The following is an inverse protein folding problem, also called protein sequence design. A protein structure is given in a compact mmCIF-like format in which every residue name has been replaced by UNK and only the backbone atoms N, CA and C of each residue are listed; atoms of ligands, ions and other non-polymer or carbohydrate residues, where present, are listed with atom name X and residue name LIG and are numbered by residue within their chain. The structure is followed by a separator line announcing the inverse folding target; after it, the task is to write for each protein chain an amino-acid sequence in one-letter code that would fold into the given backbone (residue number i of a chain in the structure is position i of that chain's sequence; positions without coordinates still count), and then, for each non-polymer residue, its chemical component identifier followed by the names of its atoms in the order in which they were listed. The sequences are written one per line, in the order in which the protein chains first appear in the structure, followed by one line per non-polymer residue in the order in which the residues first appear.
data_IF_140444833228
#
_entry.id   IF_140444833228
#
_cell.length_a   1.000
_cell.length_b   1.000
_cell.length_c   1.000
_cell.angle_alpha   90.00
_cell.angle_beta   90.00
_cell.angle_gamma   90.00
#
_symmetry.space_group_name_H-M   'P 1'
#
loop_
_entity.id
_entity.type
_entity.pdbx_description
1 polymer ?
#
# COMPACT_ATOMS: atom_id res chain seq x y z
N UNK A 1 23.73 -20.45 -3.93
CA UNK A 1 24.36 -22.01 -3.92
C UNK A 1 25.23 -22.36 -4.90
N UNK A 2 24.74 -22.30 -6.36
CA UNK A 2 25.35 -22.65 -7.43
C UNK A 2 26.52 -21.94 -7.64
N UNK A 3 26.82 -20.91 -6.60
CA UNK A 3 28.16 -20.09 -6.90
C UNK A 3 27.81 -18.43 -7.81
N UNK A 4 26.37 -18.15 -7.98
CA UNK A 4 26.24 -17.37 -8.85
C UNK A 4 25.91 -15.91 -7.94
N UNK A 5 26.81 -14.97 -7.93
CA UNK A 5 26.59 -13.91 -6.74
C UNK A 5 25.20 -12.59 -6.96
N UNK A 6 26.13 -12.60 -8.42
CA UNK A 6 24.70 -11.61 -9.08
C UNK A 6 24.02 -12.32 -10.20
N UNK A 7 22.61 -12.21 -10.28
CA UNK A 7 21.84 -12.95 -10.96
C UNK A 7 20.46 -11.62 -11.57
N UNK A 8 19.97 -11.61 -12.68
CA UNK A 8 19.29 -11.47 -13.40
C UNK A 8 18.34 -12.13 -14.44
N UNK A 9 17.31 -11.17 -14.53
CA UNK A 9 16.51 -11.77 -15.60
C UNK A 9 15.54 -10.90 -15.92
N UNK A 10 14.84 -10.79 -17.31
CA UNK A 10 13.33 -10.36 -17.77
C UNK A 10 12.85 -11.53 -18.27
N UNK A 11 11.87 -11.60 -17.24
CA UNK A 11 11.00 -12.87 -17.45
C UNK A 11 9.72 -12.28 -17.49
N UNK A 12 8.40 -13.14 -17.60
CA UNK A 12 7.33 -13.49 -17.88
C UNK A 12 6.57 -14.34 -17.02
N UNK A 13 5.86 -13.42 -15.87
CA UNK A 13 5.48 -13.89 -14.43
C UNK A 13 3.91 -14.25 -14.70
N UNK A 14 3.25 -15.07 -13.72
CA UNK A 14 1.93 -15.08 -13.65
C UNK A 14 1.23 -15.01 -12.32
N UNK A 15 0.18 -14.17 -12.20
CA UNK A 15 -0.09 -14.77 -10.88
C UNK A 15 -2.04 -14.53 -11.13
N UNK A 16 -2.49 -15.34 -10.16
CA UNK A 16 -4.01 -15.05 -9.62
C UNK A 16 -4.34 -14.31 -9.12
N UNK A 17 -4.71 -12.91 -9.64
CA UNK A 17 -5.20 -11.96 -8.75
C UNK A 17 -6.18 -11.31 -9.62
N UNK A 18 -7.13 -9.68 -8.64
CA UNK A 18 -7.77 -8.88 -9.49
C UNK A 18 -7.62 -7.95 -10.48
N UNK A 19 -7.77 -8.07 -11.38
CA UNK A 19 -7.22 -7.31 -12.59
C UNK A 19 -8.26 -5.77 -12.36
N UNK A 20 -7.09 -4.66 -12.47
CA UNK A 20 -6.81 -3.28 -12.01
C UNK A 20 -6.19 -2.89 -12.83
N UNK A 21 -6.19 -1.28 -13.33
CA UNK A 21 -5.90 -0.42 -13.80
C UNK A 21 -3.69 -1.24 -14.26
N UNK A 22 -3.50 -1.51 -13.03
CA UNK A 22 -2.18 -1.73 -13.63
C UNK A 22 -1.70 -2.97 -12.50
N UNK A 23 -3.05 -3.85 -13.07
CA UNK A 23 -2.26 -5.03 -13.06
C UNK A 23 -3.02 -6.24 -13.99
N UNK A 24 -2.65 -6.94 -14.28
CA UNK A 24 -2.76 -8.19 -15.71
C UNK A 24 -2.30 -9.97 -14.98
N UNK A 25 -3.14 -10.40 -15.09
CA UNK A 25 -2.43 -12.19 -14.90
C UNK A 25 -1.29 -12.63 -15.31
N UNK A 26 -0.73 -12.05 -16.24
CA UNK A 26 0.71 -12.06 -16.53
C UNK A 26 1.49 -11.33 -17.16
N UNK A 27 2.46 -10.68 -16.70
CA UNK A 27 3.09 -9.09 -16.69
C UNK A 27 4.85 -9.64 -16.77
N UNK A 28 5.28 -8.66 -16.91
CA UNK A 28 6.64 -8.83 -17.18
C UNK A 28 7.72 -7.66 -16.06
N UNK A 29 8.82 -8.95 -15.71
CA UNK A 29 9.60 -8.43 -14.46
C UNK A 29 11.24 -8.19 -14.85
N UNK A 30 11.62 -7.32 -14.53
CA UNK A 30 13.41 -7.62 -14.09
C UNK A 30 13.55 -7.92 -12.59
N UNK A 31 13.65 -9.20 -12.65
CA UNK A 31 13.85 -10.07 -11.23
C UNK A 31 15.31 -9.90 -11.20
N UNK A 32 15.81 -9.69 -9.94
CA UNK A 32 17.38 -9.43 -9.66
C UNK A 32 17.61 -10.31 -8.35
N UNK A 33 18.31 -11.03 -8.10
CA UNK A 33 19.06 -11.26 -6.89
C UNK A 33 20.40 -11.52 -6.64
N UNK A 34 21.36 -10.87 -5.22
CA UNK A 34 22.53 -10.56 -4.82
C UNK A 34 22.41 -11.63 -3.53
N UNK A 35 23.79 -12.07 -3.77
CA UNK A 35 24.98 -12.61 -2.78
C UNK A 35 25.21 -11.26 -1.81
N UNK A 36 25.71 -11.45 -0.53
CA UNK A 36 26.61 -10.57 0.35
C UNK A 36 26.34 -9.12 -0.30
N UNK A 37 24.66 -8.73 -0.41
CA UNK A 37 24.49 -7.58 -0.45
C UNK A 37 23.63 -7.21 0.37
N UNK A 38 23.63 -6.19 1.42
CA UNK A 38 22.69 -5.39 2.32
C UNK A 38 21.87 -5.08 1.63
N UNK A 39 19.90 -5.12 1.85
CA UNK A 39 18.76 -3.95 1.42
C UNK A 39 19.80 -2.62 1.12
N UNK A 40 20.17 -1.60 1.65
CA UNK A 40 21.29 -0.63 1.39
C UNK A 40 21.88 -0.65 0.08
N UNK A 41 22.54 -1.19 -0.14
CA UNK A 41 23.13 -2.24 -1.46
C UNK A 41 22.37 -2.03 -2.91
N UNK A 42 21.51 -3.42 -2.58
CA UNK A 42 20.31 -3.61 -3.53
C UNK A 42 19.72 -2.24 -3.53
N UNK A 43 19.20 -1.33 -2.82
CA UNK A 43 18.31 0.06 -3.20
C UNK A 43 19.10 0.86 -3.88
N UNK A 44 20.59 1.07 -3.57
CA UNK A 44 21.21 2.00 -4.69
C UNK A 44 21.51 1.56 -5.74
N UNK A 45 21.84 -0.32 -5.97
CA UNK A 45 21.33 -0.31 -7.78
C UNK A 45 20.53 -0.13 -8.37
N UNK A 46 19.40 -0.52 -8.00
CA UNK A 46 18.27 -0.45 -8.45
C UNK A 46 17.90 1.06 -8.35
N UNK A 47 18.17 1.98 -7.53
CA UNK A 47 18.14 3.43 -8.07
C UNK A 47 18.88 3.93 -8.87
N UNK A 48 20.19 3.81 -8.98
CA UNK A 48 21.15 3.83 -10.12
C UNK A 48 20.58 3.51 -11.70
N UNK A 49 20.22 2.03 -11.48
CA UNK A 49 19.62 1.84 -12.84
C UNK A 49 18.07 2.81 -13.39
N UNK A 50 17.20 2.98 -12.29
CA UNK A 50 16.13 3.90 -12.38
C UNK A 50 16.53 5.09 -13.08
N UNK A 51 17.79 5.88 -12.37
CA UNK A 51 17.73 7.35 -12.76
C UNK A 51 18.41 7.09 -14.09
N UNK A 52 19.22 6.15 -14.28
CA UNK A 52 19.87 6.49 -15.53
C UNK A 52 18.65 6.04 -16.76
N UNK A 53 17.87 4.97 -16.54
CA UNK A 53 17.05 4.74 -17.51
C UNK A 53 15.88 5.72 -17.93
N UNK A 54 15.39 6.56 -16.37
CA UNK A 54 14.93 7.65 -16.98
C UNK A 54 15.66 8.69 -17.82
N UNK A 55 17.08 9.27 -17.02
CA UNK A 55 17.78 9.71 -18.03
C UNK A 55 18.16 9.69 -19.47
N UNK A 56 18.56 8.66 -19.75
CA UNK A 56 18.62 8.13 -21.33
C UNK A 56 17.46 8.29 -22.10
N UNK A 57 16.43 7.89 -21.75
CA UNK A 57 15.49 7.41 -22.28
C UNK A 57 14.43 8.60 -22.30
N UNK A 58 14.45 9.33 -21.44
CA UNK A 58 13.31 10.85 -20.91
C UNK A 58 14.09 12.15 -21.01
N UNK A 59 15.62 12.06 -21.05
CA UNK A 59 16.27 13.67 -20.57
C UNK A 59 15.77 14.06 -18.98
N UNK A 60 15.06 13.40 -18.35
CA UNK A 60 14.67 13.61 -17.19
C UNK A 60 15.47 13.33 -15.34
N UNK A 61 15.87 14.41 -15.02
CA UNK A 61 16.67 13.69 -13.76
C UNK A 61 15.33 13.70 -12.26
N UNK A 62 15.98 12.15 -11.87
CA UNK A 62 14.50 11.95 -10.69
C UNK A 62 15.44 12.00 -9.30
N UNK A 63 16.42 12.78 -9.37
CA UNK A 63 17.43 13.41 -8.11
C UNK A 63 17.19 12.31 -7.16
N UNK A 64 17.41 12.63 -5.64
CA UNK A 64 17.86 11.29 -4.90
C UNK A 64 16.27 10.87 -4.36
N UNK A 65 15.97 9.45 -4.03
CA UNK A 65 14.95 8.81 -3.67
C UNK A 65 15.25 9.38 -1.74
N UNK A 66 14.30 10.06 -1.21
CA UNK A 66 13.93 9.98 -0.31
C UNK A 66 13.53 8.45 0.51
N UNK A 67 13.56 8.02 1.92
CA UNK A 67 13.12 7.11 2.59
C UNK A 67 12.00 7.09 3.30
N UNK A 68 11.30 6.28 3.59
CA UNK A 68 9.92 6.37 4.59
C UNK A 68 9.64 5.34 5.32
N UNK A 69 8.90 4.99 6.62
CA UNK A 69 8.78 3.80 7.14
C UNK A 69 7.00 3.60 6.51
N UNK A 70 7.29 2.30 6.43
CA UNK A 70 5.88 2.02 6.14
C UNK A 70 5.11 2.29 6.95
N UNK A 71 5.37 2.84 8.94
CA UNK A 71 4.44 3.28 9.49
C UNK A 71 4.19 4.92 9.23
N UNK A 72 5.06 5.64 8.82
CA UNK A 72 5.07 6.59 8.55
C UNK A 72 4.17 7.17 7.21
N UNK A 73 4.22 6.49 6.31
CA UNK A 73 3.84 6.73 4.55
C UNK A 73 2.18 5.92 5.18
N UNK A 74 1.53 4.87 5.97
CA UNK A 74 0.38 4.87 6.36
C UNK A 74 -0.54 5.68 7.34
N UNK A 75 0.44 6.58 7.86
CA UNK A 75 0.14 7.34 9.27
C UNK A 75 -0.57 8.66 8.44
N UNK A 76 0.80 9.35 6.93
CA UNK A 76 0.64 10.22 6.42
C UNK A 76 -0.10 10.60 5.44
N UNK A 77 0.05 9.26 4.64
CA UNK A 77 -0.71 9.20 3.40
C UNK A 77 -1.77 8.05 3.05
N UNK A 78 -1.85 7.47 4.47
CA UNK A 78 -3.34 6.26 4.05
C UNK A 78 -2.76 5.20 3.36
N UNK A 79 -1.37 5.20 2.83
CA UNK A 79 -0.74 4.40 1.44
C UNK A 79 0.33 3.97 1.96
N UNK A 80 0.95 2.62 1.58
CA UNK A 80 2.44 2.02 1.68
C UNK A 80 3.03 2.22 0.07
N UNK A 81 2.11 3.04 -0.50
CA UNK A 81 2.87 3.59 -2.37
C UNK A 81 1.87 4.77 -2.34
N UNK A 82 2.91 6.15 -1.42
CA UNK A 82 2.02 7.73 -1.28
C UNK A 82 2.38 7.97 -2.61
N UNK A 83 1.93 8.73 -3.07
CA UNK A 83 1.81 9.84 -4.35
C UNK A 83 2.28 11.13 -3.97
N UNK A 84 3.79 11.52 -4.01
CA UNK A 84 4.32 12.63 -3.02
C UNK A 84 4.01 13.96 -3.98
N UNK A 85 3.37 13.53 -5.11
CA UNK A 85 2.94 15.35 -5.64
C UNK A 85 1.73 15.39 -5.22
N UNK A 86 0.82 14.93 -4.55
CA UNK A 86 -0.43 15.28 -4.02
C UNK A 86 0.21 16.08 -2.24
N UNK A 87 -0.14 17.31 -2.38
CA UNK A 87 0.14 17.72 -0.99
C UNK A 87 -0.53 17.62 0.21
N UNK A 88 -1.40 16.54 0.30
CA UNK A 88 -2.53 17.05 1.16
C UNK A 88 -1.64 15.70 2.19
N UNK A 89 -2.18 15.35 3.62
CA UNK A 89 -1.60 14.74 4.35
C UNK A 89 -2.35 14.71 5.38
N UNK A 90 -2.69 13.63 6.08
CA UNK A 90 -3.68 12.83 6.95
C UNK A 90 -2.67 13.21 8.20
N UNK A 91 -3.50 14.24 9.11
CA UNK A 91 -3.05 14.90 10.68
C UNK A 91 -3.75 13.83 11.75
N UNK A 92 -3.01 13.43 12.80
CA UNK A 92 -3.65 12.70 13.67
C UNK A 92 -4.21 14.05 14.82
N UNK A 93 -5.19 13.63 15.21
CA UNK A 93 -5.90 14.47 16.19
C UNK A 93 -6.49 14.01 17.34
N UNK A 94 -6.27 12.75 17.82
CA UNK A 94 -6.84 11.72 18.88
C UNK A 94 -6.33 12.67 19.95
N UNK A 95 -5.29 13.06 20.22
CA UNK A 95 -5.39 13.50 21.61
C UNK A 95 -5.71 14.85 22.09
N UNK A 96 -6.41 15.46 20.87
CA UNK A 96 -6.88 16.73 21.04
C UNK A 96 -8.18 16.47 21.28
N UNK A 97 -8.92 15.55 20.61
CA UNK A 97 -10.27 14.75 20.66
C UNK A 97 -11.00 14.02 21.99
N UNK A 98 -9.79 13.48 22.91
CA UNK A 98 -9.82 11.84 23.64
C UNK A 98 -10.94 12.60 24.70
N UNK A 99 -11.09 14.19 24.78
CA UNK A 99 -11.98 13.94 26.54
C UNK A 99 -13.14 15.26 25.73
N UNK A 100 -13.53 15.39 24.44
CA UNK A 100 -14.57 16.00 24.23
C UNK A 100 -16.34 15.01 24.73
N UNK A 101 -16.57 15.53 24.52
CA UNK A 101 -18.70 14.90 24.90
C UNK A 101 -18.64 14.34 24.10
N UNK A 102 -18.39 14.58 22.80
CA UNK A 102 -18.55 14.15 21.10
C UNK A 102 -18.34 12.56 21.05
N UNK A 103 -19.10 11.42 21.61
CA UNK A 103 -18.50 10.27 21.46
C UNK A 103 -17.92 9.63 20.11
N UNK A 104 -18.36 10.03 19.10
CA UNK A 104 -18.07 9.72 17.80
C UNK A 104 -16.26 10.11 17.72
N UNK A 105 -15.77 10.71 18.43
CA UNK A 105 -14.40 11.24 18.23
C UNK A 105 -13.75 10.93 19.83
N UNK A 106 -14.64 10.97 21.09
CA UNK A 106 -13.80 10.57 22.30
C UNK A 106 -14.02 8.84 21.98
N UNK A 107 -14.83 8.09 21.43
CA UNK A 107 -14.83 6.50 21.70
C UNK A 107 -13.50 6.33 20.78
N UNK A 108 -12.98 6.49 19.77
CA UNK A 108 -12.20 5.91 18.75
C UNK A 108 -10.36 6.73 19.48
N UNK A 109 -10.89 7.83 20.05
CA UNK A 109 -9.45 8.29 20.74
C UNK A 109 -9.30 8.16 22.09
N UNK A 110 -9.75 7.13 22.65
CA UNK A 110 -9.37 6.60 23.86
C UNK A 110 -8.94 5.13 23.97
N UNK A 111 -9.66 4.41 22.81
CA UNK A 111 -9.44 2.88 22.08
C UNK A 111 -8.35 2.82 21.43
N UNK A 112 -7.20 1.80 21.98
CA UNK A 112 -6.02 1.70 21.42
C UNK A 112 -6.03 0.78 19.94
N UNK A 113 -6.85 0.47 19.37
CA UNK A 113 -6.86 0.18 18.02
C UNK A 113 -7.79 1.11 16.65
N UNK A 114 -8.29 2.79 17.89
CA UNK A 114 -9.45 3.50 17.10
C UNK A 114 -8.20 4.84 16.29
N UNK A 115 -8.72 5.52 15.71
CA UNK A 115 -7.88 6.32 15.23
C UNK A 115 -8.97 7.55 14.83
N UNK A 116 -7.92 8.90 14.83
CA UNK A 116 -9.13 10.79 15.11
C UNK A 116 -8.01 11.40 14.23
N UNK A 117 -8.45 11.83 13.05
CA UNK A 117 -7.16 12.00 11.92
C UNK A 117 -7.95 12.85 10.94
N UNK A 118 -7.60 13.86 10.77
CA UNK A 118 -8.20 14.88 9.73
C UNK A 118 -7.13 15.34 8.29
N UNK A 119 -7.85 15.59 7.66
CA UNK A 119 -7.37 16.10 5.96
C UNK A 119 -7.67 17.81 5.87
N UNK A 120 -6.39 18.78 5.87
CA UNK A 120 -6.71 19.85 5.62
C UNK A 120 -6.78 20.37 3.67
N UNK A 121 -8.08 20.76 3.77
CA UNK A 121 -7.92 21.11 2.11
C UNK A 121 -7.39 22.59 1.71
N UNK A 122 -6.72 22.67 1.22
CA UNK A 122 -6.49 24.53 0.96
C UNK A 122 -7.83 24.74 -0.29
N UNK A 123 -8.16 25.96 0.43
CA UNK A 123 -9.52 26.56 -0.83
C UNK A 123 -10.26 26.06 -1.08
N UNK A 124 -10.60 24.38 -0.41
CA UNK A 124 -11.78 23.64 -0.31
C UNK A 124 -13.14 24.28 -0.13
N UNK A 125 -12.86 25.04 0.81
CA UNK A 125 -14.55 25.88 2.05
C UNK A 125 -15.63 26.31 0.14
N UNK A 126 -14.77 26.81 -0.94
CA UNK A 126 -15.75 27.24 -1.95
C UNK A 126 -15.99 26.07 -2.88
N UNK A 127 -14.85 25.72 -2.56
CA UNK A 127 -15.09 24.13 -4.20
C UNK A 127 -16.51 23.03 -3.79
N UNK A 128 -16.33 22.68 -2.49
CA UNK A 128 -17.47 21.38 -2.32
C UNK A 128 -18.52 21.92 -1.26
N UNK A 129 -19.41 21.84 -1.94
CA UNK A 129 -20.93 22.70 -1.71
C UNK A 129 -21.49 21.52 -0.90
N UNK A 130 -22.29 21.43 0.13
CA UNK A 130 -23.17 20.40 0.77
C UNK A 130 -23.32 18.81 0.29
N UNK A 131 -23.88 19.52 -1.07
CA UNK A 131 -24.01 18.08 -1.88
C UNK A 131 -22.68 17.18 -2.05
N UNK A 132 -21.55 17.90 -2.65
CA UNK A 132 -20.29 17.15 -2.39
C UNK A 132 -19.74 16.85 -1.65
N UNK A 133 -20.18 17.34 -0.30
CA UNK A 133 -19.59 16.79 0.95
C UNK A 133 -20.45 15.27 1.04
N UNK A 134 -21.40 15.20 0.64
CA UNK A 134 -22.43 14.34 1.57
C UNK A 134 -22.08 13.29 -0.20
N UNK A 135 -21.74 13.84 -1.24
CA UNK A 135 -20.99 12.66 -2.13
C UNK A 135 -19.60 12.16 -1.33
N UNK A 136 -18.92 12.99 -1.13
CA UNK A 136 -17.78 12.58 -0.50
C UNK A 136 -17.51 11.53 0.89
N UNK A 137 -18.79 11.64 1.33
CA UNK A 137 -18.88 10.88 2.85
C UNK A 137 -19.26 9.41 1.96
N UNK A 138 -20.31 9.78 1.27
CA UNK A 138 -20.93 7.79 0.38
C UNK A 138 -19.76 7.40 0.54
N UNK A 139 -18.32 8.23 -0.59
CA UNK A 139 -17.00 7.86 -1.27
C UNK A 139 -16.27 6.85 -0.32
N UNK A 140 -15.88 7.67 1.08
CA UNK A 140 -15.76 6.91 2.55
C UNK A 140 -16.10 5.97 2.71
N UNK A 141 -17.79 5.97 2.83
CA UNK A 141 -18.24 4.66 2.86
C UNK A 141 -17.84 3.46 2.58
N UNK A 142 -17.72 3.37 1.75
CA UNK A 142 -17.15 2.26 0.56
C UNK A 142 -15.83 1.77 1.22
N UNK A 143 -14.95 2.08 2.01
CA UNK A 143 -14.01 2.15 3.01
C UNK A 143 -14.31 1.63 4.75
N UNK A 144 -15.70 1.76 4.84
CA UNK A 144 -16.17 1.31 5.88
C UNK A 144 -16.39 2.48 7.08
N UNK A 145 -15.93 3.92 6.48
CA UNK A 145 -16.25 5.01 7.24
C UNK A 145 -18.01 4.98 7.59
N UNK A 146 -18.06 5.43 8.91
CA UNK A 146 -20.22 5.64 9.08
C UNK A 146 -20.29 6.86 8.75
N UNK A 147 -19.54 7.88 8.68
CA UNK A 147 -19.76 9.34 8.47
C UNK A 147 -18.37 10.18 8.22
N UNK A 148 -18.44 11.09 7.79
CA UNK A 148 -17.11 12.40 7.76
C UNK A 148 -17.39 13.41 8.12
N UNK A 149 -17.16 13.83 9.64
CA UNK A 149 -17.52 15.14 9.99
C UNK A 149 -16.48 15.95 9.24
N UNK A 150 -17.11 17.41 9.10
CA UNK A 150 -15.98 18.06 8.35
C UNK A 150 -16.39 19.75 8.89
N UNK A 151 -15.24 21.03 8.65
CA UNK A 151 -15.47 21.97 8.76
C UNK A 151 -14.77 22.85 8.21
N UNK A 152 -15.25 23.51 7.50
CA UNK A 152 -15.16 24.79 6.49
C UNK A 152 -14.69 25.71 7.82
N UNK A 153 -13.49 26.66 6.68
CA UNK A 153 -13.20 27.69 7.48
C UNK A 153 -13.04 29.02 6.30
N UNK A 154 -14.21 29.88 6.95
CA UNK A 154 -14.49 31.25 6.22
C UNK A 154 -13.86 32.20 6.63
N UNK A 155 -13.18 32.28 8.19
CA UNK A 155 -12.05 33.29 8.37
C UNK A 155 -11.28 33.04 9.60
N UNK A 156 -10.21 32.26 9.35
CA UNK A 156 -9.21 31.85 10.58
C UNK A 156 -9.28 32.98 11.68
N UNK A 157 -9.03 34.08 11.12
CA UNK A 157 -8.87 35.88 12.49
C UNK A 157 -9.72 35.03 13.29
N UNK A 158 -10.86 35.33 12.78
CA UNK A 158 -12.22 35.23 13.94
C UNK A 158 -12.32 33.49 14.75
N UNK A 159 -11.98 32.41 13.78
CA UNK A 159 -12.19 31.55 14.69
C UNK A 159 -11.15 31.37 15.40
N UNK A 160 -9.68 31.64 14.96
CA UNK A 160 -8.94 31.28 16.41
C UNK A 160 -8.92 32.35 17.76
N UNK A 161 -9.50 33.36 17.55
CA UNK A 161 -10.53 34.64 18.34
C UNK A 161 -11.40 33.76 19.39
N UNK A 162 -12.41 33.42 18.61
CA UNK A 162 -13.53 32.73 19.10
C UNK A 162 -13.77 31.26 19.60
N UNK A 163 -12.97 30.61 18.87
CA UNK A 163 -12.81 29.58 18.53
C UNK A 163 -14.82 28.90 17.80
N UNK A 164 -15.37 30.01 17.62
CA UNK A 164 -16.58 29.92 16.42
C UNK A 164 -16.62 30.55 15.53
N UNK A 165 -16.54 31.55 15.52
CA UNK A 165 -16.72 32.55 14.50
C UNK A 165 -15.97 32.22 13.48
N UNK A 166 -16.55 32.57 11.89
CA UNK A 166 -15.65 32.28 10.76
C UNK A 166 -15.50 30.82 10.87
N UNK A 167 -16.14 30.58 11.42
CA UNK A 167 -15.90 28.38 10.94
C UNK A 167 -17.83 27.98 10.75
N UNK A 168 -17.75 27.03 9.65
CA UNK A 168 -18.95 26.45 9.33
C UNK A 168 -18.90 24.62 9.71
N UNK A 169 -19.74 24.31 10.86
CA UNK A 169 -19.77 22.50 10.57
C UNK A 169 -21.01 22.66 11.75
N UNK A 170 -21.44 21.31 11.66
CA UNK A 170 -22.22 20.43 12.56
C UNK A 170 -21.64 20.32 13.57
N UNK A 171 -20.30 20.04 13.88
CA UNK A 171 -19.36 19.55 15.11
C UNK A 171 -19.27 20.63 15.86
N UNK A 172 -18.88 21.90 15.36
CA UNK A 172 -18.51 23.07 16.98
C UNK A 172 -19.04 23.47 17.84
N UNK A 173 -20.66 22.55 17.65
CA UNK A 173 -21.21 22.64 19.24
C UNK A 173 -20.55 21.54 20.35
N UNK A 174 -19.42 20.62 19.89
CA UNK A 174 -19.39 19.98 20.64
C UNK A 174 -17.73 20.09 20.90
N UNK A 175 -17.32 21.13 20.45
CA UNK A 175 -16.10 21.39 20.55
C UNK A 175 -15.63 22.41 21.24
N UNK A 176 -14.63 22.71 22.14
CA UNK A 176 -14.40 24.05 22.72
C UNK A 176 -13.42 24.97 22.23
N UNK A 177 -13.13 26.10 22.11
CA UNK A 177 -12.13 26.74 21.52
C UNK A 177 -10.67 26.77 21.37
N UNK A 178 -10.28 25.89 22.37
CA UNK A 178 -8.90 25.07 23.09
C UNK A 178 -8.66 24.38 21.44
N UNK A 179 -9.71 23.25 21.99
CA UNK A 179 -9.47 22.33 20.80
C UNK A 179 -9.55 22.63 19.08
N UNK A 180 -10.78 23.73 19.05
CA UNK A 180 -10.75 24.42 17.75
C UNK A 180 -9.42 25.05 17.27
N UNK A 181 -9.22 25.68 18.09
CA UNK A 181 -7.90 26.16 17.71
C UNK A 181 -6.45 25.16 17.84
N UNK A 182 -6.37 24.22 18.82
CA UNK A 182 -5.59 22.96 18.20
C UNK A 182 -5.67 22.46 17.28
N UNK A 183 -6.60 22.49 16.68
CA UNK A 183 -6.99 21.67 15.26
C UNK A 183 -6.43 22.42 14.06
N UNK A 184 -7.09 23.84 13.93
CA UNK A 184 -6.43 24.32 13.04
C UNK A 184 -5.45 25.03 13.10
N UNK A 185 -4.24 24.81 14.14
CA UNK A 185 -3.12 25.39 14.02
C UNK A 185 -2.38 23.87 13.95
N UNK A 186 -2.52 22.99 14.10
CA UNK A 186 -2.16 21.68 13.72
C UNK A 186 -1.58 21.50 12.15
N UNK A 187 -2.93 21.81 11.77
CA UNK A 187 -3.54 21.45 10.32
C UNK A 187 -2.85 22.80 9.39
N UNK A 188 -2.34 23.70 9.91
CA UNK A 188 -2.18 24.98 9.32
C UNK A 188 -3.06 25.56 9.00
N UNK A 189 -4.13 25.18 9.08
CA UNK A 189 -5.64 25.49 8.18
C UNK A 189 -5.56 27.47 8.19
N UNK A 190 -5.92 27.68 6.87
CA UNK A 190 -6.38 29.17 6.56
C UNK A 190 -7.48 29.13 5.88
N UNK A 191 -8.04 30.47 5.80
CA UNK A 191 -9.33 30.74 5.44
C UNK A 191 -9.61 30.67 3.91
N UNK A 192 -10.74 29.72 3.78
CA UNK A 192 -11.00 29.24 2.75
C UNK A 192 -10.76 27.42 2.82
N UNK A 193 -10.01 27.19 3.66
CA UNK A 193 -9.44 25.51 3.58
C UNK A 193 -10.86 24.85 4.23
N UNK A 194 -10.93 23.81 3.95
CA UNK A 194 -12.17 22.57 4.50
C UNK A 194 -11.33 21.97 4.82
N UNK A 195 -11.76 21.25 6.41
CA UNK A 195 -11.39 19.91 7.04
C UNK A 195 -12.12 18.75 7.24
N UNK A 196 -11.42 17.83 7.26
CA UNK A 196 -12.84 16.51 6.49
C UNK A 196 -11.97 15.60 7.44
N UNK A 197 -12.73 15.30 8.59
CA UNK A 197 -12.61 14.57 9.67
C UNK A 197 -12.46 12.74 9.48
N UNK A 198 -11.93 12.13 9.74
CA UNK A 198 -12.07 10.29 9.97
C UNK A 198 -12.17 9.96 11.55
N UNK A 199 -12.55 9.52 11.68
CA UNK A 199 -12.69 8.65 13.27
C UNK A 199 -13.61 7.39 13.37
N UNK A 200 -12.83 6.26 13.25
CA UNK A 200 -13.63 4.96 13.57
C UNK A 200 -11.77 4.41 13.80
N UNK A 201 -11.87 2.77 13.41
CA UNK A 201 -10.65 2.11 13.65
C UNK A 201 -9.68 2.39 13.21
N UNK A 202 -8.17 2.06 13.01
CA UNK A 202 -7.02 2.69 12.52
C UNK A 202 -7.06 2.39 11.01
N UNK A 203 -7.43 1.50 10.81
CA UNK A 203 -7.67 0.71 9.32
C UNK A 203 -8.93 1.46 8.78
N UNK A 204 -9.89 1.73 8.99
CA UNK A 204 -11.10 2.32 8.17
C UNK A 204 -10.44 3.53 8.14
N UNK A 205 -9.83 4.82 9.11
CA UNK A 205 -9.46 5.81 8.98
C UNK A 205 -8.68 5.58 8.36
N UNK A 206 -7.39 5.16 8.58
CA UNK A 206 -6.32 5.36 7.29
C UNK A 206 -6.95 4.69 6.03
N UNK A 207 -7.41 3.99 5.74
CA UNK A 207 -8.21 3.32 4.13
C UNK A 207 -8.90 4.92 3.64
N UNK A 208 -10.06 5.27 4.37
CA UNK A 208 -11.40 5.76 3.94
C UNK A 208 -10.34 7.40 3.70
N UNK A 209 -9.66 8.02 4.32
CA UNK A 209 -8.92 9.05 4.43
C UNK A 209 -7.94 9.25 3.07
N UNK A 210 -6.79 7.85 2.76
CA UNK A 210 -5.96 7.72 2.27
C UNK A 210 -6.92 7.56 0.66
N UNK A 211 -8.19 7.08 0.75
CA UNK A 211 -8.95 6.88 -0.84
C UNK A 211 -9.28 8.57 -0.82
N UNK A 212 -9.85 9.21 0.08
CA UNK A 212 -10.09 10.29 0.58
C UNK A 212 -9.01 11.43 -0.57
N UNK A 213 -7.98 11.46 -0.08
CA UNK A 213 -6.60 12.22 -0.37
C UNK A 213 -6.39 11.77 -1.64
N UNK A 214 -6.66 10.81 -2.49
CA UNK A 214 -6.11 10.69 -3.45
C UNK A 214 -7.06 11.43 -4.48
N UNK A 215 -8.68 10.48 -3.96
CA UNK A 215 -9.87 11.61 -4.66
C UNK A 215 -9.99 13.08 -4.82
N UNK A 216 -9.36 13.54 -3.89
CA UNK A 216 -9.55 15.26 -3.97
C UNK A 216 -8.57 15.57 -4.51
N UNK A 217 -7.42 15.01 -4.18
CA UNK A 217 -5.78 15.64 -5.18
C UNK A 217 -5.72 15.57 -6.40
N UNK A 218 -6.79 14.64 -7.06
CA UNK A 218 -7.14 14.46 -8.73
C UNK A 218 -8.01 15.88 -8.67
N UNK A 219 -9.64 15.71 -8.10
CA UNK A 219 -10.56 16.43 -8.53
C UNK A 219 -10.03 18.03 -8.51
N UNK A 220 -9.29 18.10 -7.63
CA UNK A 220 -8.67 19.89 -7.39
C UNK A 220 -7.44 19.87 -8.24
N UNK A 221 -6.92 19.26 -8.96
CA UNK A 221 -5.65 18.94 -10.16
C UNK A 221 -4.35 19.80 -8.77
N UNK A 222 -4.29 19.35 -7.47
CA UNK A 222 -3.39 19.37 -6.56
C UNK A 222 -1.77 18.98 -6.97
N UNK A 223 -2.00 17.92 -7.59
CA UNK A 223 -0.44 17.19 -7.96
C UNK A 223 0.46 18.03 -8.56
N UNK A 224 1.87 18.03 -7.77
CA UNK A 224 2.88 18.89 -8.01
C UNK A 224 4.03 18.53 -8.37
N UNK A 225 4.38 18.55 -9.49
CA UNK A 225 5.79 18.28 -10.13
C UNK A 225 5.62 16.92 -10.85
N UNK A 226 6.60 16.59 -11.83
CA UNK A 226 6.55 15.33 -12.68
C UNK A 226 6.90 13.94 -11.94
N UNK A 227 7.96 13.94 -11.27
CA UNK A 227 8.14 12.72 -10.51
C UNK A 227 8.91 12.91 -9.46
N UNK A 228 8.31 12.04 -8.71
CA UNK A 228 8.40 11.97 -6.93
C UNK A 228 8.89 10.61 -6.22
N UNK A 229 9.99 10.09 -6.50
CA UNK A 229 10.49 8.62 -6.17
C UNK A 229 10.64 8.58 -4.66
N UNK A 230 10.42 7.25 -3.91
CA UNK A 230 10.89 7.45 -3.43
C UNK A 230 10.98 6.13 -2.71
N UNK A 231 11.53 5.69 -1.74
CA UNK A 231 11.63 3.92 -0.98
C UNK A 231 10.60 4.01 0.25
N UNK A 232 10.12 2.91 0.29
CA UNK A 232 9.44 2.27 1.38
C UNK A 232 9.97 1.14 2.55
N UNK A 233 10.19 1.72 3.34
CA UNK A 233 10.90 0.25 4.15
C UNK A 233 10.47 0.29 5.36
N UNK A 234 10.79 -0.88 6.51
CA UNK A 234 10.40 -0.81 7.74
C UNK A 234 8.83 -1.32 7.57
N UNK A 235 8.81 -2.37 6.44
CA UNK A 235 7.14 -3.02 6.73
C UNK A 235 7.10 -3.83 7.65
N UNK A 236 5.90 -3.80 8.60
CA UNK A 236 5.43 -5.27 9.36
C UNK A 236 5.78 -6.00 8.58
N UNK A 237 6.17 -7.73 9.48
CA UNK A 237 6.34 -8.78 8.81
C UNK A 237 5.16 -9.68 8.87
N UNK A 238 4.11 -9.37 9.52
CA UNK A 238 2.97 -9.79 9.76
C UNK A 238 1.78 -9.15 9.48
N UNK A 239 0.63 -9.31 9.23
CA UNK A 239 -0.44 -9.10 9.77
C UNK A 239 -1.25 -10.46 10.17
N UNK A 240 -2.76 -9.82 10.77
CA UNK A 240 -3.42 -10.91 11.23
C UNK A 240 -5.23 -10.33 10.74
N UNK A 241 -5.17 -11.45 10.10
CA UNK A 241 -6.33 -11.42 9.41
C UNK A 241 -7.23 -12.93 9.84
N UNK A 242 -8.37 -12.24 10.58
CA UNK A 242 -9.47 -13.56 10.64
C UNK A 242 -8.93 -14.15 12.02
N UNK A 243 -8.01 -13.84 12.76
CA UNK A 243 -7.26 -14.96 14.08
C UNK A 243 -5.89 -15.41 13.55
N UNK A 244 -5.48 -15.01 12.17
CA UNK A 244 -4.58 -16.11 11.60
C UNK A 244 -3.67 -15.32 11.26
N UNK A 245 -2.41 -15.53 11.17
CA UNK A 245 -0.78 -14.58 10.67
C UNK A 245 -0.04 -14.54 9.30
N UNK A 246 -0.58 -13.63 8.77
CA UNK A 246 0.09 -14.09 7.03
C UNK A 246 1.31 -12.74 6.88
N UNK A 247 2.19 -13.30 6.00
CA UNK A 247 3.19 -12.50 5.83
C UNK A 247 2.48 -11.26 5.06
N UNK A 248 3.36 -10.07 5.61
CA UNK A 248 2.76 -8.99 4.52
C UNK A 248 3.41 -9.25 3.24
N UNK A 249 4.50 -9.77 3.32
CA UNK A 249 5.40 -9.80 1.84
C UNK A 249 5.30 -11.57 1.40
N UNK A 250 6.13 -12.25 2.02
CA UNK A 250 6.43 -13.28 1.68
C UNK A 250 7.02 -14.16 2.47
N UNK A 251 6.75 -15.64 2.91
CA UNK A 251 7.69 -16.54 4.29
C UNK A 251 9.17 -16.13 3.95
N UNK A 252 9.37 -16.44 3.11
CA UNK A 252 11.01 -16.06 3.32
C UNK A 252 12.13 -14.66 3.25
N UNK A 253 10.96 -13.79 3.64
CA UNK A 253 11.57 -12.55 4.05
C UNK A 253 11.91 -12.28 5.52
N UNK A 254 13.30 -11.69 6.02
CA UNK A 254 14.03 -11.67 6.96
C UNK A 254 13.46 -11.26 7.62
N UNK A 255 13.18 -10.85 9.08
CA UNK A 255 13.18 -10.34 9.80
C UNK A 255 14.57 -8.95 10.17
N UNK A 256 14.04 -7.77 10.64
CA UNK A 256 14.90 -6.83 10.95
C UNK A 256 15.61 -6.95 12.57
N UNK A 257 16.75 -7.25 12.61
CA UNK A 257 17.64 -7.84 13.96
C UNK A 257 17.00 -8.01 14.98
N UNK A 258 16.28 -9.64 14.58
CA UNK A 258 15.14 -10.11 15.41
C UNK A 258 16.21 -11.93 15.54
N UNK A 259 16.53 -12.55 16.71
CA UNK A 259 16.78 -13.92 16.55
C UNK A 259 15.16 -14.72 16.28
N UNK A 260 15.00 -15.83 16.14
CA UNK A 260 14.00 -16.69 15.95
C UNK A 260 13.09 -16.69 17.55
N UNK A 261 13.88 -17.37 18.20
CA UNK A 261 13.22 -16.98 19.70
C UNK A 261 12.69 -16.06 19.89
N UNK A 262 13.22 -14.39 19.43
CA UNK A 262 12.65 -13.44 19.91
C UNK A 262 11.46 -13.36 18.74
N UNK A 263 11.26 -13.42 17.89
CA UNK A 263 10.15 -13.50 16.95
C UNK A 263 9.23 -14.29 17.17
N UNK A 264 9.10 -15.61 17.62
CA UNK A 264 8.60 -16.25 18.58
C UNK A 264 7.64 -15.85 19.28
N UNK A 265 8.29 -14.80 19.96
CA UNK A 265 7.93 -14.52 21.36
C UNK A 265 7.34 -13.14 21.09
N UNK A 266 7.00 -12.59 20.17
CA UNK A 266 6.22 -11.57 19.34
C UNK A 266 6.19 -11.31 18.35
N UNK A 267 5.78 -12.03 17.52
CA UNK A 267 5.46 -11.92 16.13
C UNK A 267 4.73 -10.71 15.63
N UNK A 268 3.38 -9.96 16.15
CA UNK A 268 3.25 -8.80 16.17
C UNK A 268 3.74 -7.70 16.66
N UNK A 269 4.08 -6.70 15.03
CA UNK A 269 4.74 -5.52 15.19
C UNK A 269 6.17 -6.10 14.63
N UNK A 270 6.86 -7.13 14.78
CA UNK A 270 8.09 -7.23 14.32
C UNK A 270 8.57 -6.61 12.75
N UNK A 271 9.47 -5.60 12.80
CA UNK A 271 9.60 -5.25 11.28
C UNK A 271 10.12 -6.16 10.52
N UNK A 272 9.94 -6.80 8.97
CA UNK A 272 10.63 -6.90 7.79
C UNK A 272 11.71 -6.36 7.39
N UNK A 273 12.69 -6.91 6.80
CA UNK A 273 13.73 -6.08 6.12
C UNK A 273 13.58 -6.41 4.41
N UNK A 274 12.23 -5.63 4.06
CA UNK A 274 11.52 -5.84 2.50
C UNK A 274 11.66 -3.84 2.31
N UNK A 275 11.75 -3.34 0.82
CA UNK A 275 11.82 -2.29 0.98
C UNK A 275 11.42 -2.24 -0.51
N UNK A 276 10.25 -1.14 -1.42
CA UNK A 276 9.56 -1.04 -2.40
C UNK A 276 9.89 0.64 -3.00
N UNK A 277 10.08 0.24 -3.80
CA UNK A 277 10.14 1.81 -5.19
C UNK A 277 9.46 2.31 -5.38
N UNK A 278 8.89 2.98 -4.83
CA UNK A 278 7.52 3.71 -5.06
C UNK A 278 7.91 4.86 -5.94
N UNK A 279 6.86 5.19 -7.41
CA UNK A 279 7.15 6.54 -8.28
C UNK A 279 5.76 6.85 -8.25
N UNK A 280 5.49 8.55 -8.06
CA UNK A 280 4.08 8.73 -8.27
C UNK A 280 2.92 7.86 -7.98
N UNK A 281 2.98 6.97 -6.59
CA UNK A 281 1.40 6.59 -6.16
C UNK A 281 1.84 4.87 -7.05
N UNK A 282 2.84 4.85 -7.97
CA UNK A 282 2.89 3.41 -8.09
C UNK A 282 4.29 2.54 -7.42
N UNK A 283 4.04 1.47 -6.95
CA UNK A 283 4.75 0.46 -6.96
C UNK A 283 5.52 0.13 -7.82
N UNK A 284 6.79 0.61 -8.13
CA UNK A 284 7.71 0.04 -9.18
C UNK A 284 7.85 -1.36 -8.80
N UNK A 285 8.72 -1.33 -7.93
CA UNK A 285 9.08 -3.10 -7.79
C UNK A 285 9.34 -3.27 -6.50
N UNK A 286 9.19 -3.81 -5.58
CA UNK A 286 9.66 -4.57 -4.13
C UNK A 286 10.35 -5.74 -4.19
N UNK A 287 11.53 -5.82 -3.00
CA UNK A 287 12.25 -6.26 -2.73
C UNK A 287 11.86 -6.95 -1.40
N UNK A 288 13.30 -7.85 -0.82
CA UNK A 288 13.72 -8.20 0.57
C UNK A 288 14.92 -8.72 0.99
N UNK A 289 15.51 -8.81 1.77
CA UNK A 289 16.84 -9.88 2.33
C UNK A 289 15.87 -10.83 2.77
N UNK A 290 16.23 -11.77 2.24
CA UNK A 290 16.23 -13.56 2.21
C UNK A 290 16.05 -13.74 3.74
N UNK A 291 15.55 -14.83 3.85
CA UNK A 291 16.03 -16.03 5.13
C UNK A 291 16.77 -16.64 4.60
N UNK A 292 18.02 -16.82 4.80
CA UNK A 292 19.23 -17.90 4.87
C UNK A 292 19.58 -18.75 5.81
N UNK A 293 19.00 -18.80 7.34
CA UNK A 293 19.10 -19.88 8.25
C UNK A 293 18.07 -20.44 8.74
N UNK A 294 17.97 -21.58 9.30
CA UNK A 294 16.80 -22.72 8.88
C UNK A 294 16.75 -22.41 10.09
N UNK A 295 16.83 -22.19 11.59
CA UNK A 295 15.99 -22.28 12.50
C UNK A 295 14.81 -20.84 12.09
N UNK A 296 15.51 -19.81 11.69
CA UNK A 296 14.58 -18.22 11.82
C UNK A 296 13.59 -18.91 10.67
N UNK A 297 13.94 -19.92 9.09
CA UNK A 297 12.69 -19.90 8.39
C UNK A 297 11.63 -20.65 8.94
N UNK A 298 12.14 -22.02 9.88
CA UNK A 298 11.02 -22.77 10.82
C UNK A 298 10.35 -21.99 11.98
N UNK A 299 10.94 -20.70 12.13
CA UNK A 299 10.29 -20.23 12.93
C UNK A 299 9.30 -19.11 12.18
N UNK A 300 9.70 -18.74 11.49
CA UNK A 300 8.28 -18.34 10.73
C UNK A 300 7.34 -18.97 10.11
N UNK A 301 7.30 -20.12 9.48
CA UNK A 301 6.24 -21.26 9.22
C UNK A 301 5.86 -21.73 10.08
N UNK A 302 5.99 -22.15 11.70
CA UNK A 302 5.82 -21.43 12.88
C UNK A 302 4.57 -20.71 13.09
N UNK A 303 5.15 -19.96 12.72
CA UNK A 303 4.15 -18.00 13.66
C UNK A 303 3.18 -18.28 12.03
N UNK A 304 3.15 -18.63 10.95
CA UNK A 304 2.18 -18.83 9.56
C UNK A 304 1.57 -19.59 9.93
N UNK A 305 1.34 -20.77 10.82
CA UNK A 305 0.50 -21.94 11.27
C UNK A 305 1.10 -23.21 10.21
N UNK A 306 2.16 -23.17 9.32
CA UNK A 306 2.50 -24.15 8.13
C UNK A 306 3.23 -24.96 9.16
N UNK A 307 2.33 -26.46 9.08
CA UNK A 307 3.33 -27.21 9.65
C UNK A 307 4.52 -28.09 9.13
N UNK A 308 5.51 -28.89 9.29
CA UNK A 308 6.27 -29.44 8.80
C UNK A 308 6.54 -30.37 7.81
N UNK A 309 5.41 -30.85 7.28
CA UNK A 309 4.95 -31.84 6.35
C UNK A 309 4.39 -30.78 5.27
N UNK A 310 3.66 -29.71 5.60
CA UNK A 310 3.34 -28.84 4.45
C UNK A 310 4.49 -27.97 3.97
N UNK A 311 5.77 -27.57 4.90
CA UNK A 311 6.67 -26.82 4.50
C UNK A 311 7.44 -27.99 3.76
N UNK A 312 7.55 -28.97 4.00
CA UNK A 312 8.41 -30.29 3.48
C UNK A 312 8.08 -30.18 2.01
N UNK A 313 6.47 -30.33 2.02
CA UNK A 313 5.78 -30.37 0.45
C UNK A 313 6.19 -29.41 -0.28
N UNK A 314 5.68 -28.30 -0.23
CA UNK A 314 6.04 -27.36 -0.67
C UNK A 314 7.20 -26.29 -1.24
N UNK A 315 8.06 -26.62 -0.15
CA UNK A 315 9.45 -25.75 -0.34
C UNK A 315 10.28 -26.67 0.08
N UNK A 316 10.10 -27.96 0.51
CA UNK A 316 11.15 -28.90 0.55
C UNK A 316 12.28 -28.74 0.06
N UNK A 317 12.71 -28.62 -1.09
CA UNK A 317 14.07 -28.08 -2.44
C UNK A 317 14.80 -27.13 -1.72
N UNK A 318 13.95 -25.96 -1.32
CA UNK A 318 14.12 -24.76 -0.57
C UNK A 318 15.00 -25.04 0.57
N UNK A 319 14.09 -25.77 1.31
CA UNK A 319 14.65 -26.47 3.03
C UNK A 319 16.14 -27.21 3.00
N UNK A 320 16.06 -28.09 1.81
CA UNK A 320 16.95 -29.37 1.79
C UNK A 320 18.24 -28.16 1.37
N UNK A 321 17.63 -26.92 0.00
CA UNK A 321 19.06 -25.85 0.02
C UNK A 321 19.64 -25.31 0.79
N UNK A 322 19.05 -24.52 1.79
CA UNK A 322 19.46 -24.03 2.75
C UNK A 322 20.51 -24.56 3.81
N UNK A 323 20.49 -25.83 3.91
CA UNK A 323 21.25 -27.01 4.77
C UNK A 323 22.70 -27.10 4.00
N UNK A 324 22.76 -26.65 3.01
CA UNK A 324 24.28 -26.21 2.25
C UNK A 324 24.91 -25.50 2.53
N UNK A 325 24.24 -24.58 3.16
CA UNK A 325 24.86 -23.27 3.59
C UNK A 325 24.44 -22.06 2.42
N UNK A 326 23.54 -21.47 2.77
CA UNK A 326 23.05 -20.67 1.41
C UNK A 326 23.68 -18.70 1.90
N UNK A 327 24.39 -18.05 1.06
CA UNK A 327 24.78 -16.87 1.86
C UNK A 327 23.82 -16.08 1.80
N UNK A 328 24.03 -15.01 2.65
CA UNK A 328 23.09 -13.94 3.16
C UNK A 328 22.79 -13.50 1.37
N UNK A 329 21.10 -13.22 1.02
CA UNK A 329 21.36 -12.97 0.09
C UNK A 329 19.46 -11.81 -0.22
N UNK A 330 19.58 -10.81 -1.13
CA UNK A 330 18.91 -9.98 -1.16
C UNK A 330 18.35 -9.88 -3.25
N UNK A 331 17.37 -9.04 -3.13
CA UNK A 331 16.58 -9.59 -4.50
C UNK A 331 15.53 -8.38 -4.41
N UNK A 332 14.83 -7.55 -5.86
CA UNK A 332 13.90 -6.90 -5.86
C UNK A 332 13.79 -7.24 -7.68
N UNK A 333 12.08 -7.28 -7.34
CA UNK A 333 11.77 -7.35 -9.32
C UNK A 333 10.97 -5.99 -9.24
N UNK A 334 11.28 -5.64 -10.62
CA UNK A 334 10.63 -4.22 -10.78
C UNK A 334 9.51 -4.80 -12.22
N UNK A 335 8.60 -4.24 -12.20
CA UNK A 335 7.48 -4.40 -13.05
C UNK A 335 7.89 -3.90 -14.28
N UNK A 336 7.88 -4.73 -15.33
CA UNK A 336 8.34 -4.10 -16.48
C UNK A 336 7.35 -3.36 -17.26
N UNK A 337 6.01 -4.03 -17.01
CA UNK A 337 5.18 -3.17 -17.74
C UNK A 337 4.54 -2.05 -17.17
N UNK A 338 4.48 -1.92 -15.52
CA UNK A 338 4.22 -0.39 -15.53
C UNK A 338 5.17 0.28 -15.21
N UNK A 339 6.46 0.07 -15.10
CA UNK A 339 7.01 1.15 -15.38
C UNK A 339 7.63 1.91 -17.28
N UNK A 340 7.01 0.85 -17.75
CA UNK A 340 6.68 1.24 -19.04
C UNK A 340 5.07 1.87 -19.50
N UNK A 341 4.00 1.60 -18.89
CA UNK A 341 3.05 2.43 -18.41
C UNK A 341 3.41 3.74 -17.74
N UNK A 342 4.13 3.81 -16.47
CA UNK A 342 4.30 5.38 -16.13
C UNK A 342 5.29 6.30 -17.08
N UNK A 343 6.50 5.70 -17.73
CA UNK A 343 7.02 6.66 -18.74
C UNK A 343 6.97 6.93 -20.07
N UNK A 344 5.57 6.19 -20.55
CA UNK A 344 4.72 6.87 -21.44
C UNK A 344 3.40 7.18 -21.25
N UNK A 345 3.13 7.50 -19.78
CA UNK A 345 2.23 8.68 -19.52
C UNK A 345 0.56 7.71 -19.27
N UNK A 346 0.47 6.38 -19.40
CA UNK A 346 -0.18 5.75 -20.13
C UNK A 346 -1.49 5.57 -18.81
N UNK A 347 -2.62 5.78 -18.48
CA UNK A 347 -3.45 4.95 -17.41
C UNK A 347 -3.67 3.86 -17.22
N UNK A 348 -3.25 3.29 -17.81
CA UNK A 348 -3.46 1.55 -17.95
C UNK A 348 -2.41 0.64 -17.97
N UNK A 349 -1.98 -0.22 -17.79
CA UNK A 349 -0.98 -1.25 -17.84
C UNK A 349 -1.30 -2.29 -19.61
N UNK A 350 -2.56 -1.99 -20.01
CA UNK A 350 -3.25 -2.83 -20.95
C UNK A 350 -2.67 -2.27 -22.29
N UNK A 351 -2.49 -0.95 -22.45
CA UNK A 351 -1.92 0.34 -22.90
C UNK A 351 -0.70 0.18 -23.71
N UNK A 352 0.28 -0.26 -22.86
CA UNK A 352 1.62 -0.68 -23.01
C UNK A 352 1.57 -2.36 -23.09
N UNK A 353 1.01 -3.19 -23.24
CA UNK A 353 0.83 -4.73 -23.24
C UNK A 353 0.30 -5.19 -24.69
N UNK A 354 1.36 -5.74 -25.40
CA UNK A 354 0.71 -5.92 -26.79
C UNK A 354 0.10 -7.31 -26.42
N UNK A 355 -0.53 -7.89 -25.42
CA UNK A 355 -1.84 -9.11 -25.85
C UNK A 355 -2.33 -8.84 -24.27
N UNK A 356 -3.49 -7.79 -24.14
CA UNK A 356 -3.79 -8.08 -22.30
C UNK A 356 -4.83 -8.49 -22.31
N UNK A 357 -4.71 -8.92 -20.97
CA UNK A 357 -6.16 -10.14 -21.20
C UNK A 357 -7.70 -9.13 -20.33
N UNK A 358 -8.32 -9.59 -20.81
CA UNK A 358 -9.78 -9.25 -20.33
C UNK A 358 -10.18 -9.41 -18.91
N UNK A 359 -10.90 -8.71 -18.19
CA UNK A 359 -11.60 -8.71 -16.87
C UNK A 359 -11.89 -10.34 -16.14
N UNK A 360 -12.31 -11.36 -17.27
CA UNK A 360 -12.39 -12.47 -17.33
C UNK A 360 -11.44 -13.62 -17.58
N UNK A 361 -9.86 -12.63 -17.19
CA UNK A 361 -8.56 -13.39 -17.88
C UNK A 361 -8.87 -13.95 -19.61
N UNK A 362 -9.64 -13.37 -20.17
CA UNK A 362 -9.48 -14.14 -21.66
C UNK A 362 -8.21 -13.43 -22.44
N UNK A 363 -8.03 -13.76 -23.25
CA UNK A 363 -7.54 -13.85 -24.69
C UNK A 363 -8.50 -13.16 -25.77
N UNK A 364 -8.26 -12.00 -25.94
CA UNK A 364 -8.96 -11.55 -27.30
C UNK A 364 -8.82 -11.69 -28.38
N UNK A 365 -7.17 -11.95 -28.71
CA UNK A 365 -6.44 -12.42 -29.89
C UNK A 365 -6.70 -13.89 -30.19
N UNK A 366 -6.47 -14.48 -29.09
CA UNK A 366 -6.10 -16.24 -29.56
C UNK A 366 -7.98 -16.73 -28.95
N UNK A 367 -8.76 -16.16 -28.46
CA UNK A 367 -10.32 -16.42 -27.53
C UNK A 367 -9.75 -17.59 -26.46
N UNK A 368 -8.76 -17.46 -26.13
CA UNK A 368 -8.12 -18.36 -24.81
C UNK A 368 -8.62 -17.95 -23.82
N UNK A 369 -8.88 -18.42 -22.50
CA UNK A 369 -8.73 -20.00 -22.33
C UNK A 369 -10.12 -20.43 -23.70
N UNK A 370 -9.57 -21.49 -24.19
CA UNK A 370 -10.92 -22.39 -25.09
C UNK A 370 -11.25 -24.09 -23.99
N UNK A 371 -11.96 -24.93 -24.57
CA UNK A 371 -12.54 -25.77 -24.25
C UNK A 371 -11.31 -26.77 -24.46
N UNK A 372 -10.85 -27.67 -23.14
CA UNK A 372 -10.10 -28.50 -23.37
C UNK A 372 -10.79 -29.95 -24.39
N UNK A 373 -9.77 -30.76 -24.71
CA UNK A 373 -10.32 -31.85 -25.63
C UNK A 373 -10.61 -33.20 -25.22
N UNK A 374 -11.90 -33.69 -24.88
CA UNK A 374 -12.00 -34.47 -23.85
C UNK A 374 -11.02 -35.60 -23.68
N UNK A 375 -10.58 -36.19 -24.95
CA UNK A 375 -9.60 -37.67 -25.33
C UNK A 375 -8.25 -36.75 -24.03
N UNK A 376 -7.70 -35.72 -24.58
CA UNK A 376 -6.43 -35.03 -23.36
C UNK A 376 -7.08 -35.16 -22.13
N UNK A 377 -8.18 -34.88 -21.62
CA UNK A 377 -8.86 -34.96 -20.39
C UNK A 377 -8.95 -36.50 -20.10
N UNK A 378 -9.21 -37.23 -20.44
CA UNK A 378 -9.32 -38.58 -20.53
C UNK A 378 -7.98 -39.16 -19.78
N UNK A 379 -6.92 -38.76 -21.10
CA UNK A 379 -5.44 -39.38 -21.16
C UNK A 379 -5.03 -38.97 -19.90
N UNK A 380 -5.13 -37.77 -19.71
CA UNK A 380 -4.85 -37.26 -17.86
C UNK A 380 -5.27 -37.67 -16.79
N UNK A 381 -6.86 -38.85 -16.54
CA UNK A 381 -7.19 -38.36 -15.61
C UNK A 381 -8.01 -37.16 -14.78
N UNK A 382 -8.32 -36.20 -15.93
CA UNK A 382 -9.17 -34.92 -15.25
C UNK A 382 -10.51 -35.65 -15.96
N UNK A 383 -11.19 -34.70 -14.97
CA UNK A 383 -12.99 -34.67 -15.06
C UNK A 383 -13.34 -33.15 -15.29
N UNK A 384 -14.19 -32.80 -16.01
CA UNK A 384 -14.68 -31.64 -15.43
C UNK A 384 -16.01 -31.44 -14.57
N UNK A 385 -16.31 -31.35 -13.22
CA UNK A 385 -17.54 -30.88 -12.34
C UNK A 385 -18.08 -30.22 -13.00
N UNK A 386 -19.94 -30.72 -13.31
CA UNK A 386 -20.85 -30.16 -13.81
C UNK A 386 -20.97 -28.78 -12.87
N UNK A 387 -20.99 -27.54 -13.72
CA UNK A 387 -21.32 -26.32 -12.95
C UNK A 387 -22.82 -26.37 -11.93
N UNK A 388 -22.75 -26.20 -11.04
CA UNK A 388 -23.66 -25.95 -10.37
C UNK A 388 -24.94 -25.06 -10.75
N UNK A 389 -25.50 -24.58 -11.30
CA UNK A 389 -26.85 -23.87 -11.91
C UNK A 389 -26.65 -23.16 -10.22
N UNK A 390 -26.32 -22.20 -10.07
CA UNK A 390 -26.87 -21.09 -9.26
C UNK A 390 -28.25 -20.86 -9.56
N UNK A 391 -29.39 -21.29 -8.91
CA UNK A 391 -30.65 -21.06 -8.82
C UNK A 391 -31.13 -19.32 -8.72
N UNK A 392 -31.37 -18.94 -9.79
CA UNK A 392 -31.48 -17.42 -9.66
C UNK A 392 -32.85 -17.34 -8.40
N UNK A 393 -32.35 -16.91 -7.58
CA UNK A 393 -32.99 -16.11 -6.24
C UNK A 393 -33.09 -14.73 -6.57
#
# INVERSE_FOLDING_TARGET
MSGMERYYQIVKCFRDEDLRADRQPEFTQIDIETSFMSSDQVMAVAETMIVNLFKELMDVDLGSFPRMTYLEAMTRFGSDKPDLRNPLEIVDVADILKNVEFKVFSGPANDEQGRVAVICVPGGAAKFSRKGIDELTKFVGIYGAKGMPWMKVNDIAAALATGIEGLQSPVLKFLSKEEVTAILTRTNAQTGDVIFFGSDTYNVVTESLGALRLKIGEELDLLKGDWKPLWVVDFPMFEEIDGHMHALHHPFTAPTNLTAEQLEAKPIGALSNAYDMVLNGCELGGGSVRIHNQDMQAAVFRILGISDEEAQEKFGFLLEALQYGAPPHAGLAFGLDRLVMLMTGSSSIRDVMAFPKTTTAACPLTNAPGKANPAQLLELAIACLPKEEKSAE
#
